data_IF_872271480816
#
_entry.id   IF_872271480816
#
_cell.length_a   1.000
_cell.length_b   1.000
_cell.length_c   1.000
_cell.angle_alpha   90.00
_cell.angle_beta   90.00
_cell.angle_gamma   90.00
#
_symmetry.space_group_name_H-M   'P 1'
#
loop_
_entity.id
_entity.type
_entity.pdbx_description
1 polymer ?
#
# COMPACT_ATOMS: atom_id res chain seq x y z
N UNK A 1 -96.12 -35.71 12.63
CA UNK A 1 -96.68 -35.00 11.26
C UNK A 1 -95.25 -34.61 10.72
N UNK A 2 -94.36 -35.61 9.72
CA UNK A 2 -92.80 -35.24 9.54
C UNK A 2 -93.17 -35.66 7.75
N UNK A 3 -94.00 -34.93 7.24
CA UNK A 3 -94.15 -35.75 5.94
C UNK A 3 -94.37 -34.68 4.94
N UNK A 4 -94.62 -33.54 5.09
CA UNK A 4 -94.92 -32.82 3.87
C UNK A 4 -93.92 -31.46 3.67
N UNK A 5 -92.79 -31.52 4.14
CA UNK A 5 -91.25 -31.08 4.70
C UNK A 5 -90.02 -31.55 3.59
N UNK A 6 -90.28 -33.10 3.34
CA UNK A 6 -89.28 -33.75 2.63
C UNK A 6 -89.79 -33.80 0.94
N UNK A 7 -90.47 -33.34 0.47
CA UNK A 7 -91.40 -33.50 -0.69
C UNK A 7 -90.84 -31.79 -1.29
N UNK A 8 -91.04 -31.01 -0.58
CA UNK A 8 -90.45 -29.90 -1.44
C UNK A 8 -88.87 -29.28 -1.40
N UNK A 9 -88.10 -29.93 -0.56
CA UNK A 9 -86.75 -29.86 -0.72
C UNK A 9 -86.24 -30.66 -2.12
N UNK A 10 -86.77 -31.89 -1.96
CA UNK A 10 -86.32 -32.75 -3.85
C UNK A 10 -86.92 -31.84 -4.53
N UNK A 11 -87.64 -31.03 -5.14
CA UNK A 11 -88.21 -30.40 -6.13
C UNK A 11 -87.10 -28.83 -6.37
N UNK A 12 -86.99 -28.61 -5.19
CA UNK A 12 -85.91 -27.40 -4.82
C UNK A 12 -84.60 -27.70 -5.27
N UNK A 13 -83.85 -29.31 -4.96
CA UNK A 13 -82.55 -29.36 -5.86
C UNK A 13 -82.85 -29.83 -6.84
N UNK A 14 -83.41 -30.37 -7.69
CA UNK A 14 -83.62 -30.73 -9.04
C UNK A 14 -83.77 -29.20 -9.84
N UNK A 15 -84.65 -28.53 -9.20
CA UNK A 15 -84.11 -26.95 -9.91
C UNK A 15 -83.03 -26.50 -9.96
N UNK A 16 -82.39 -26.77 -9.21
CA UNK A 16 -80.87 -26.13 -8.49
C UNK A 16 -79.84 -26.62 -9.46
N UNK A 17 -80.30 -28.18 -9.73
CA UNK A 17 -79.62 -28.74 -10.76
C UNK A 17 -79.32 -28.60 -12.16
N UNK A 18 -80.64 -28.28 -12.14
CA UNK A 18 -80.72 -27.95 -14.29
C UNK A 18 -80.25 -26.25 -14.25
N UNK A 19 -80.36 -25.49 -13.25
CA UNK A 19 -79.75 -24.20 -13.27
C UNK A 19 -78.28 -24.15 -13.39
N UNK A 20 -77.86 -24.94 -12.27
CA UNK A 20 -76.30 -25.11 -12.63
C UNK A 20 -75.81 -25.87 -13.80
N UNK A 21 -76.50 -26.75 -14.35
CA UNK A 21 -75.96 -27.06 -15.18
C UNK A 21 -76.19 -26.26 -16.54
N UNK A 22 -77.56 -25.23 -16.50
CA UNK A 22 -77.20 -24.33 -17.72
C UNK A 22 -76.13 -23.26 -17.96
N UNK A 23 -75.63 -23.27 -16.08
CA UNK A 23 -74.21 -21.82 -16.24
C UNK A 23 -73.73 -22.30 -16.47
N UNK A 24 -72.80 -23.97 -16.82
CA UNK A 24 -71.98 -24.56 -17.34
C UNK A 24 -71.79 -24.26 -18.49
N UNK A 25 -73.03 -24.63 -19.68
CA UNK A 25 -72.86 -24.44 -20.35
C UNK A 25 -73.23 -23.06 -21.27
N UNK A 26 -72.29 -22.27 -21.04
CA UNK A 26 -72.07 -20.76 -21.67
C UNK A 26 -70.87 -20.28 -21.29
N UNK A 27 -69.70 -20.77 -20.84
CA UNK A 27 -68.40 -20.61 -20.96
C UNK A 27 -68.19 -20.78 -22.13
N UNK A 28 -68.36 -19.54 -23.34
CA UNK A 28 -68.64 -19.27 -24.78
C UNK A 28 -67.11 -20.03 -25.13
N UNK A 29 -66.91 -21.66 -26.00
CA UNK A 29 -65.30 -22.10 -25.79
C UNK A 29 -65.16 -21.44 -27.55
N UNK A 30 -65.84 -20.31 -27.64
CA UNK A 30 -65.36 -19.73 -29.01
C UNK A 30 -65.18 -18.25 -28.92
N UNK A 31 -65.53 -17.97 -27.46
CA UNK A 31 -64.75 -16.85 -27.29
C UNK A 31 -62.82 -16.83 -26.04
N UNK A 32 -62.99 -18.20 -26.01
CA UNK A 32 -61.59 -18.55 -25.43
C UNK A 32 -60.42 -18.83 -26.36
N UNK A 33 -61.33 -19.93 -27.40
CA UNK A 33 -60.18 -20.19 -28.65
C UNK A 33 -59.98 -18.99 -29.39
N UNK A 34 -60.91 -17.79 -29.58
CA UNK A 34 -60.64 -16.64 -29.74
C UNK A 34 -59.67 -15.85 -29.04
N UNK A 35 -59.49 -15.74 -27.86
CA UNK A 35 -58.46 -14.92 -26.72
C UNK A 35 -57.21 -16.11 -27.38
N UNK A 36 -57.26 -17.11 -27.35
CA UNK A 36 -55.77 -18.42 -27.77
C UNK A 36 -55.42 -18.45 -29.02
N UNK A 37 -56.45 -17.80 -30.10
CA UNK A 37 -55.64 -17.97 -31.33
C UNK A 37 -54.73 -15.99 -31.05
N UNK A 38 -55.73 -15.11 -30.56
CA UNK A 38 -55.06 -14.30 -30.74
C UNK A 38 -53.66 -13.90 -29.95
N UNK A 39 -53.74 -14.58 -28.67
CA UNK A 39 -52.26 -14.44 -28.37
C UNK A 39 -50.95 -15.01 -29.19
N UNK A 40 -51.41 -15.74 -30.02
CA UNK A 40 -50.64 -16.57 -30.93
C UNK A 40 -50.44 -15.84 -32.70
N UNK A 41 -51.65 -14.90 -32.23
CA UNK A 41 -50.34 -13.96 -33.63
C UNK A 41 -49.37 -13.09 -33.78
N UNK A 42 -48.66 -13.57 -34.71
CA UNK A 42 -47.06 -13.16 -34.88
C UNK A 42 -47.08 -11.36 -34.21
N UNK A 43 -48.07 -11.09 -34.27
CA UNK A 43 -47.87 -9.33 -34.10
C UNK A 43 -47.99 -9.11 -32.16
N UNK A 44 -48.60 -9.81 -31.47
CA UNK A 44 -48.68 -9.89 -30.53
C UNK A 44 -47.49 -10.72 -29.50
N UNK A 45 -46.77 -11.71 -30.34
CA UNK A 45 -45.53 -12.11 -29.79
C UNK A 45 -44.36 -10.80 -30.15
N UNK A 46 -44.78 -10.31 -31.39
CA UNK A 46 -43.82 -9.16 -31.37
C UNK A 46 -43.73 -7.95 -30.69
N UNK A 47 -44.46 -7.71 -30.19
CA UNK A 47 -45.21 -6.50 -28.92
C UNK A 47 -44.77 -7.58 -28.13
N UNK A 48 -44.92 -8.43 -27.36
CA UNK A 48 -44.23 -9.33 -25.78
C UNK A 48 -42.86 -9.07 -26.33
N UNK A 49 -42.12 -9.68 -27.30
CA UNK A 49 -40.20 -9.68 -27.20
C UNK A 49 -40.50 -8.04 -27.21
N UNK A 50 -40.39 -6.88 -27.55
CA UNK A 50 -40.12 -5.69 -27.70
C UNK A 50 -40.47 -4.92 -26.11
N UNK A 51 -40.95 -5.46 -25.72
CA UNK A 51 -41.50 -5.22 -24.42
C UNK A 51 -40.78 -5.97 -23.07
N UNK A 52 -40.34 -6.78 -23.83
CA UNK A 52 -39.51 -7.74 -22.90
C UNK A 52 -37.81 -7.32 -23.11
N UNK A 53 -37.40 -7.52 -23.82
CA UNK A 53 -36.29 -6.03 -24.53
C UNK A 53 -36.01 -4.76 -23.95
N UNK A 54 -37.36 -4.23 -23.78
CA UNK A 54 -36.65 -2.63 -23.39
C UNK A 54 -37.30 -2.96 -22.04
N UNK A 55 -37.98 -3.94 -21.08
CA UNK A 55 -37.19 -4.03 -19.92
C UNK A 55 -36.05 -4.92 -19.16
N UNK A 56 -35.72 -5.70 -20.31
CA UNK A 56 -34.12 -6.20 -19.98
C UNK A 56 -33.42 -4.68 -20.21
N UNK A 57 -33.46 -4.06 -20.88
CA UNK A 57 -32.74 -2.97 -21.26
C UNK A 57 -32.84 -2.44 -20.09
N UNK A 58 -33.77 -1.66 -19.68
CA UNK A 58 -33.84 -1.03 -18.27
C UNK A 58 -33.63 -1.61 -17.08
N UNK A 59 -33.28 -3.21 -16.95
CA UNK A 59 -32.61 -3.43 -16.05
C UNK A 59 -31.14 -3.51 -15.85
N UNK A 60 -30.43 -3.93 -17.26
CA UNK A 60 -29.36 -3.01 -17.64
C UNK A 60 -29.00 -2.22 -16.87
N UNK A 61 -29.55 -1.11 -18.03
CA UNK A 61 -29.10 0.20 -17.61
C UNK A 61 -29.06 0.49 -15.32
N UNK A 62 -30.52 0.07 -14.73
CA UNK A 62 -30.39 0.45 -13.43
C UNK A 62 -29.55 -0.61 -12.86
N UNK A 63 -28.96 -1.51 -13.55
CA UNK A 63 -27.67 -2.66 -12.85
C UNK A 63 -26.24 -1.42 -12.90
N UNK A 64 -26.26 -1.22 -14.04
CA UNK A 64 -25.20 -0.42 -14.77
C UNK A 64 -24.98 1.16 -13.73
N UNK A 65 -26.17 1.87 -13.31
CA UNK A 65 -26.30 3.11 -12.62
C UNK A 65 -25.64 2.86 -11.28
N UNK A 66 -26.43 1.56 -10.80
CA UNK A 66 -25.94 0.79 -9.73
C UNK A 66 -24.56 0.73 -9.25
N UNK A 67 -24.20 -0.56 -10.26
CA UNK A 67 -22.73 -0.70 -10.05
C UNK A 67 -21.86 1.04 -10.47
N UNK A 68 -21.98 1.50 -11.21
CA UNK A 68 -21.39 3.31 -11.16
C UNK A 68 -21.59 3.54 -9.95
N UNK A 69 -22.58 3.85 -9.16
CA UNK A 69 -23.04 4.08 -7.90
C UNK A 69 -22.07 3.91 -6.81
N UNK A 70 -22.16 2.05 -6.75
CA UNK A 70 -21.11 1.83 -5.86
C UNK A 70 -19.94 1.80 -5.83
N UNK A 71 -19.47 1.88 -7.24
CA UNK A 71 -18.16 2.39 -7.52
C UNK A 71 -18.00 3.89 -7.24
N UNK A 72 -18.79 4.99 -7.30
CA UNK A 72 -18.57 6.14 -7.05
C UNK A 72 -18.74 6.44 -5.20
N UNK A 73 -19.52 5.34 -4.55
CA UNK A 73 -19.83 5.41 -3.19
C UNK A 73 -18.90 4.28 -2.32
N UNK A 74 -17.76 3.80 -3.16
CA UNK A 74 -16.59 3.32 -2.02
C UNK A 74 -15.98 4.99 -1.50
N UNK A 75 -16.09 4.74 -0.34
CA UNK A 75 -15.10 6.42 -0.33
C UNK A 75 -13.96 6.12 -0.86
N UNK A 76 -13.23 6.42 -1.49
CA UNK A 76 -12.24 6.99 -1.97
C UNK A 76 -11.34 7.76 -0.44
N UNK A 77 -11.59 7.12 0.35
CA UNK A 77 -10.28 7.46 1.19
C UNK A 77 -9.19 6.37 0.88
N UNK A 78 -8.59 7.50 0.12
CA UNK A 78 -7.55 7.54 -0.26
C UNK A 78 -6.61 7.79 1.06
N UNK A 79 -6.33 6.39 1.41
CA UNK A 79 -5.13 6.59 2.48
C UNK A 79 -3.81 6.63 1.67
N UNK A 80 -3.87 7.59 1.86
CA UNK A 80 -2.62 8.54 1.47
C UNK A 80 -1.72 8.10 2.61
N UNK A 81 -0.85 7.36 2.49
CA UNK A 81 0.32 7.23 3.64
C UNK A 81 1.31 8.47 3.01
N UNK A 82 1.24 9.41 4.63
CA UNK A 82 2.30 10.59 4.48
C UNK A 82 3.08 9.98 5.50
N UNK A 83 3.82 9.49 3.86
CA UNK A 83 5.08 9.54 4.43
C UNK A 83 5.87 10.42 4.41
N UNK A 84 6.32 10.84 5.86
CA UNK A 84 6.43 11.88 6.51
C UNK A 84 8.13 12.07 6.02
N UNK A 85 8.27 13.28 5.80
CA UNK A 85 9.45 13.98 4.80
C UNK A 85 10.18 15.08 6.01
N UNK A 86 11.56 14.40 6.71
CA UNK A 86 11.99 14.90 7.32
C UNK A 86 13.19 15.94 6.58
N UNK A 87 13.73 16.75 6.75
CA UNK A 87 14.47 17.48 5.68
C UNK A 87 15.81 18.03 6.77
N UNK A 88 16.83 17.68 6.34
CA UNK A 88 18.16 17.79 7.18
C UNK A 88 18.99 19.19 6.44
N UNK A 89 19.21 20.31 7.07
CA UNK A 89 20.14 21.22 6.68
C UNK A 89 21.40 21.32 7.12
N UNK A 90 22.42 20.56 6.52
CA UNK A 90 23.56 20.98 7.18
C UNK A 90 24.49 22.58 6.59
N UNK A 91 23.69 23.24 5.74
CA UNK A 91 24.39 24.36 5.02
C UNK A 91 25.82 24.19 3.93
N UNK A 92 25.93 23.23 3.42
CA UNK A 92 26.92 22.87 2.59
C UNK A 92 26.43 21.50 1.96
N UNK A 93 26.93 21.17 0.61
CA UNK A 93 26.59 19.87 0.07
C UNK A 93 27.64 19.05 0.70
N UNK A 94 27.42 17.73 1.28
CA UNK A 94 27.35 16.62 2.01
C UNK A 94 28.24 15.93 0.75
N UNK A 95 29.81 15.35 1.04
CA UNK A 95 30.38 14.27 0.20
C UNK A 95 29.84 12.60 0.72
N UNK A 96 30.16 11.85 0.05
CA UNK A 96 29.66 10.50 0.43
C UNK A 96 29.90 10.19 1.73
N UNK A 97 31.56 10.62 2.27
CA UNK A 97 32.21 10.37 4.19
C UNK A 97 31.11 11.22 4.93
N UNK A 98 30.46 12.15 4.78
CA UNK A 98 29.98 13.37 5.33
C UNK A 98 28.70 12.00 5.80
N UNK A 99 27.75 11.94 4.57
CA UNK A 99 26.70 11.11 4.39
C UNK A 99 26.67 10.00 5.28
N UNK A 100 27.78 9.15 5.42
CA UNK A 100 28.19 8.27 6.17
C UNK A 100 27.74 8.30 7.54
N UNK A 101 28.27 9.52 8.04
CA UNK A 101 28.75 9.92 9.60
C UNK A 101 26.86 10.20 9.35
N UNK A 102 26.17 11.17 8.55
CA UNK A 102 25.13 11.98 8.93
C UNK A 102 23.91 10.14 8.99
N UNK A 103 24.39 9.04 8.17
CA UNK A 103 23.46 7.86 8.29
C UNK A 103 23.97 7.57 9.76
N UNK A 104 25.00 7.20 10.39
CA UNK A 104 25.65 6.73 11.69
C UNK A 104 24.63 7.91 11.98
N UNK A 105 24.70 8.45 12.29
CA UNK A 105 23.96 9.37 13.38
C UNK A 105 22.45 9.24 13.68
N UNK A 106 21.75 8.82 12.33
CA UNK A 106 19.97 9.22 12.48
C UNK A 106 20.37 7.29 12.49
N UNK A 107 20.85 6.45 12.43
CA UNK A 107 21.02 5.10 13.08
C UNK A 107 20.81 4.72 14.13
N UNK A 108 21.72 5.31 15.23
CA UNK A 108 22.42 5.42 16.39
C UNK A 108 21.07 5.71 17.11
N UNK A 109 20.29 7.20 16.98
CA UNK A 109 19.62 8.12 17.36
C UNK A 109 17.95 7.11 16.67
N UNK A 110 17.56 6.25 16.05
CA UNK A 110 16.66 5.74 15.83
C UNK A 110 16.69 4.46 16.73
N UNK A 111 17.59 3.71 16.66
CA UNK A 111 18.11 2.33 17.62
C UNK A 111 18.07 2.95 19.14
N UNK A 112 18.46 3.58 19.68
CA UNK A 112 18.14 4.49 21.30
C UNK A 112 17.02 4.61 21.43
N UNK A 113 16.49 5.40 20.74
CA UNK A 113 15.20 6.13 20.70
C UNK A 113 13.95 4.97 20.57
N UNK A 114 14.36 4.13 19.91
CA UNK A 114 13.18 2.77 19.74
C UNK A 114 14.00 1.94 20.74
N UNK A 115 14.67 2.02 21.83
CA UNK A 115 15.03 0.96 22.92
C UNK A 115 15.54 -0.04 22.43
N UNK A 116 16.02 -0.44 20.92
CA UNK A 116 16.60 -1.35 20.39
C UNK A 116 18.04 -1.70 21.07
N UNK A 117 18.94 -0.22 21.67
CA UNK A 117 20.15 -0.17 22.23
C UNK A 117 19.69 0.53 23.23
N UNK A 118 20.12 0.10 24.28
CA UNK A 118 20.26 0.50 25.98
C UNK A 118 21.08 1.89 26.51
N UNK A 119 21.74 2.08 25.21
CA UNK A 119 22.86 3.22 24.96
C UNK A 119 23.24 3.33 23.44
N UNK A 120 23.40 4.87 23.15
CA UNK A 120 24.01 5.24 22.02
C UNK A 120 25.72 4.67 22.17
N UNK A 121 25.85 3.65 21.59
CA UNK A 121 27.38 2.59 21.78
C UNK A 121 27.57 2.40 20.29
N UNK A 122 28.80 2.96 20.43
CA UNK A 122 29.74 2.43 19.06
C UNK A 122 30.30 1.06 19.15
N UNK A 123 30.17 0.54 19.80
CA UNK A 123 30.63 -0.91 19.51
C UNK A 123 29.40 -2.11 19.37
N UNK A 124 28.68 -2.09 19.73
CA UNK A 124 27.67 -2.74 19.58
C UNK A 124 26.55 -3.35 17.57
N UNK A 125 27.44 -1.69 17.60
CA UNK A 125 27.12 -1.75 16.01
C UNK A 125 28.14 -1.83 14.80
N UNK A 126 29.56 -2.54 15.92
CA UNK A 126 30.58 -2.30 15.24
C UNK A 126 30.79 -3.02 13.73
N UNK A 127 30.20 -4.27 13.85
CA UNK A 127 30.18 -4.82 12.41
C UNK A 127 28.73 -3.93 11.10
N UNK A 128 28.12 -3.51 11.56
CA UNK A 128 27.22 -2.54 10.80
C UNK A 128 28.15 -1.38 10.36
N UNK A 129 28.74 -0.29 11.14
CA UNK A 129 29.68 1.05 11.22
C UNK A 129 30.73 0.16 9.99
N UNK A 130 31.08 -1.07 9.90
CA UNK A 130 32.05 -1.38 9.02
C UNK A 130 31.52 -1.78 7.77
N UNK A 131 30.28 -2.70 8.01
CA UNK A 131 29.69 -2.28 6.84
C UNK A 131 29.25 -1.29 5.78
N UNK A 132 28.56 -0.61 6.19
CA UNK A 132 28.61 1.10 5.59
C UNK A 132 30.00 1.92 5.36
N UNK A 133 31.21 1.75 6.04
CA UNK A 133 32.24 2.04 5.78
C UNK A 133 32.73 2.00 4.57
N UNK A 134 32.72 0.41 4.52
CA UNK A 134 32.86 -0.21 2.50
C UNK A 134 31.91 0.51 1.96
N UNK A 135 30.60 0.14 2.07
CA UNK A 135 29.53 1.09 1.16
C UNK A 135 30.10 2.34 0.93
N UNK A 136 30.73 3.27 1.98
CA UNK A 136 30.24 4.69 1.91
C UNK A 136 32.04 5.14 0.94
N UNK A 137 32.56 4.51 0.65
CA UNK A 137 33.59 4.87 -0.11
C UNK A 137 33.15 5.53 -1.25
N UNK A 138 34.14 6.73 -1.58
CA UNK A 138 34.46 7.31 -2.89
C UNK A 138 34.17 5.94 -4.39
N UNK A 139 34.32 5.01 -4.26
CA UNK A 139 34.33 4.27 -5.72
C UNK A 139 32.57 3.75 -5.53
N UNK A 140 31.54 3.96 -4.75
CA UNK A 140 30.63 3.32 -4.35
C UNK A 140 29.70 4.74 -4.98
N UNK A 141 30.34 5.73 -4.99
CA UNK A 141 29.33 7.46 -5.03
C UNK A 141 28.22 7.03 -6.09
N UNK A 142 28.63 6.61 -7.58
CA UNK A 142 27.52 6.55 -8.11
C UNK A 142 26.23 5.14 -8.36
N UNK A 143 27.20 4.41 -7.13
CA UNK A 143 26.36 2.98 -7.45
C UNK A 143 25.37 3.38 -6.18
N UNK A 144 25.00 4.02 -4.97
CA UNK A 144 24.72 3.81 -3.66
C UNK A 144 23.75 4.52 -4.06
N UNK A 145 22.29 4.04 -3.59
CA UNK A 145 21.32 5.27 -3.43
C UNK A 145 20.58 5.53 -2.97
N UNK A 146 19.71 4.40 -1.99
CA UNK A 146 19.42 4.72 -0.46
C UNK A 146 19.54 3.96 0.48
N UNK A 147 19.75 4.47 1.56
CA UNK A 147 19.44 3.34 3.17
C UNK A 147 18.37 3.24 3.45
N UNK A 148 17.82 2.08 3.40
CA UNK A 148 16.64 2.24 4.46
C UNK A 148 17.20 1.14 5.98
N UNK A 149 16.17 1.40 6.87
CA UNK A 149 16.16 0.95 8.38
C UNK A 149 15.15 0.65 8.79
N UNK A 150 14.52 -0.28 8.62
CA UNK A 150 13.37 -1.36 9.06
C UNK A 150 13.41 -1.74 10.28
N UNK A 151 12.15 -1.26 11.20
CA UNK A 151 12.37 -1.79 12.53
C UNK A 151 10.38 -2.73 12.77
N UNK A 152 10.65 -3.86 13.30
CA UNK A 152 9.39 -4.51 13.22
C UNK A 152 9.84 -6.22 13.77
N UNK A 153 8.56 -7.10 13.76
CA UNK A 153 9.30 -8.48 13.56
C UNK A 153 10.46 -9.30 12.32
N UNK A 154 9.81 -8.86 11.93
CA UNK A 154 11.35 -9.13 10.37
C UNK A 154 10.84 -8.04 9.14
N UNK A 155 11.84 -8.16 8.14
CA UNK A 155 11.81 -7.26 6.70
C UNK A 155 10.58 -6.95 6.57
N UNK A 156 9.54 -8.49 6.16
CA UNK A 156 8.13 -9.02 5.57
C UNK A 156 7.28 -8.06 6.29
N UNK A 157 7.42 -7.73 7.74
CA UNK A 157 5.93 -7.45 8.26
C UNK A 157 6.94 -6.40 9.36
N UNK A 158 7.25 -5.45 8.31
CA UNK A 158 7.55 -3.65 9.05
C UNK A 158 6.91 -3.32 10.09
N UNK A 159 7.34 -2.55 11.57
CA UNK A 159 6.07 -1.56 12.03
C UNK A 159 6.44 -0.18 11.28
N UNK A 160 7.92 0.03 11.55
CA UNK A 160 8.50 0.98 10.92
C UNK A 160 9.50 1.12 10.03
N UNK A 161 9.85 1.73 8.94
CA UNK A 161 10.34 2.44 7.65
C UNK A 161 11.31 3.58 7.73
N UNK A 162 12.35 3.74 7.87
CA UNK A 162 12.91 5.04 7.99
C UNK A 162 14.21 4.77 6.50
N UNK A 163 13.82 5.77 5.55
CA UNK A 163 14.53 6.09 4.48
C UNK A 163 15.26 6.79 4.39
N UNK A 164 16.70 6.81 3.92
CA UNK A 164 17.78 8.00 3.20
C UNK A 164 18.39 7.99 2.67
N UNK A 165 17.83 9.13 1.64
CA UNK A 165 18.38 8.54 0.18
C UNK A 165 19.98 9.14 0.56
N UNK A 166 20.51 8.39 -0.62
CA UNK A 166 21.96 8.99 -0.81
C UNK A 166 21.84 10.29 -2.04
N UNK A 167 22.60 11.39 -1.71
CA UNK A 167 22.51 12.13 -2.80
C UNK A 167 23.85 13.38 -2.86
N UNK A 168 25.03 12.55 -3.52
CA UNK A 168 26.42 13.37 -3.22
C UNK A 168 26.84 14.40 -4.29
N UNK A 169 27.47 15.27 -4.71
CA UNK A 169 28.05 15.68 -5.89
C UNK A 169 28.92 14.92 -6.67
N UNK A 170 28.91 15.24 -7.70
CA UNK A 170 30.06 14.56 -8.40
C UNK A 170 30.55 15.98 -9.10
N UNK A 171 31.61 16.50 -8.63
CA UNK A 171 32.12 17.70 -9.20
C UNK A 171 33.35 16.91 -10.05
N UNK A 172 33.83 17.92 -11.53
CA UNK A 172 35.14 17.53 -12.00
C UNK A 172 36.19 16.84 -11.55
N UNK A 173 36.59 17.52 -10.55
CA UNK A 173 37.90 16.91 -9.50
C UNK A 173 37.69 15.18 -8.86
N UNK A 174 36.17 15.11 -8.76
CA UNK A 174 36.23 13.81 -8.53
C UNK A 174 36.38 12.33 -8.81
N UNK A 175 36.98 11.94 -8.47
CA UNK A 175 37.11 10.17 -9.51
C UNK A 175 36.77 9.04 -8.60
N UNK A 176 37.34 7.96 -8.95
CA UNK A 176 36.50 6.51 -7.77
C UNK A 176 37.43 6.51 -6.49
N UNK A 177 38.75 7.29 -6.30
CA UNK A 177 39.24 7.27 -5.20
C UNK A 177 38.90 8.70 -4.34
N UNK A 178 38.99 9.78 -4.41
CA UNK A 178 39.09 10.83 -3.88
C UNK A 178 37.83 11.46 -4.37
N UNK A 179 37.40 11.98 -3.38
CA UNK A 179 35.85 13.40 -3.21
C UNK A 179 36.27 14.46 -3.53
N UNK A 180 37.47 14.92 -3.99
CA UNK A 180 37.53 16.60 -4.50
C UNK A 180 37.65 17.41 -3.41
N UNK A 181 37.99 18.48 -3.55
CA UNK A 181 38.25 19.57 -2.85
C UNK A 181 37.48 19.72 -1.47
N UNK A 182 36.14 19.25 -1.60
CA UNK A 182 34.89 19.66 -0.84
C UNK A 182 34.84 18.28 0.35
N UNK A 183 36.11 17.53 0.09
CA UNK A 183 35.68 16.15 1.38
C UNK A 183 36.22 17.00 2.78
N UNK A 184 35.22 16.40 3.43
CA UNK A 184 35.34 16.91 4.66
C UNK A 184 34.41 16.24 5.62
N UNK A 185 35.01 15.74 7.20
CA UNK A 185 34.13 15.25 8.27
C UNK A 185 33.24 16.27 8.31
N UNK A 186 31.81 15.74 8.62
CA UNK A 186 30.66 16.54 9.73
C UNK A 186 31.73 17.63 10.86
N UNK A 187 31.64 18.69 11.00
CA UNK A 187 32.01 19.14 11.80
C UNK A 187 30.94 19.64 13.07
N UNK A 188 32.09 19.37 14.35
CA UNK A 188 31.11 19.18 15.47
C UNK A 188 29.42 19.96 15.78
N UNK A 189 29.59 21.28 15.42
CA UNK A 189 28.14 22.31 14.90
C UNK A 189 27.07 21.24 13.65
N UNK A 190 27.44 21.06 12.60
CA UNK A 190 26.32 19.76 11.74
C UNK A 190 26.03 18.62 12.27
N UNK A 191 26.80 18.01 13.15
CA UNK A 191 26.83 16.74 13.79
C UNK A 191 25.78 16.97 14.52
N UNK A 192 25.63 18.37 15.73
CA UNK A 192 24.80 18.69 16.72
C UNK A 192 23.37 19.19 15.99
N UNK A 193 23.67 19.60 15.15
CA UNK A 193 22.55 20.43 14.25
C UNK A 193 21.83 18.83 13.76
N UNK A 194 22.43 18.01 13.05
CA UNK A 194 21.36 16.82 12.87
C UNK A 194 20.99 16.03 14.30
N UNK A 195 21.70 15.39 15.06
CA UNK A 195 21.24 15.32 16.42
C UNK A 195 20.28 16.06 17.11
N UNK A 196 20.13 17.11 17.37
CA UNK A 196 18.88 17.91 17.29
C UNK A 196 17.86 17.60 16.65
N UNK A 197 17.59 18.21 15.60
CA UNK A 197 16.69 17.59 14.50
C UNK A 197 16.17 16.35 15.19
N UNK A 198 16.86 15.27 14.94
CA UNK A 198 15.94 13.67 15.43
C UNK A 198 15.63 14.07 16.49
N UNK A 199 16.17 14.74 17.47
CA UNK A 199 15.18 14.67 19.10
C UNK A 199 14.26 15.13 19.24
N UNK A 200 14.06 16.76 18.75
CA UNK A 200 13.02 17.13 18.90
C UNK A 200 12.16 16.95 17.92
N UNK A 201 12.06 16.57 16.89
CA UNK A 201 11.39 15.56 15.90
C UNK A 201 9.73 15.43 16.28
N UNK A 202 8.88 15.55 15.87
CA UNK A 202 7.24 15.24 16.90
C UNK A 202 7.63 13.76 16.02
N UNK A 203 7.63 13.55 14.68
CA UNK A 203 7.76 12.30 14.38
C UNK A 203 8.53 11.34 14.55
N UNK A 204 9.57 11.58 15.65
CA UNK A 204 10.14 10.51 16.10
C UNK A 204 9.98 10.50 17.29
N UNK A 205 9.33 11.50 17.92
CA UNK A 205 8.94 11.30 19.35
C UNK A 205 7.56 10.52 20.26
N UNK A 206 6.94 9.70 19.00
CA UNK A 206 6.30 8.34 19.54
C UNK A 206 6.63 7.50 20.37
N UNK A 207 6.05 7.18 21.29
CA UNK A 207 6.56 6.40 21.77
C UNK A 207 5.61 5.03 21.51
N UNK A 208 6.50 4.17 20.91
CA UNK A 208 5.87 2.66 20.24
C UNK A 208 6.41 1.53 20.95
N UNK A 209 5.73 0.41 20.92
CA UNK A 209 5.75 -0.87 22.06
C UNK A 209 6.63 -1.98 20.80
N UNK A 210 7.80 -1.87 21.18
CA UNK A 210 8.91 -2.40 21.02
C UNK A 210 8.96 -3.88 22.05
N UNK A 211 8.52 -5.17 21.38
CA UNK A 211 8.58 -6.23 21.91
C UNK A 211 10.14 -7.04 22.16
N UNK A 212 10.21 -7.91 22.54
CA UNK A 212 11.48 -8.71 22.63
C UNK A 212 11.52 -9.34 21.04
N UNK A 213 10.40 -9.80 20.56
CA UNK A 213 10.84 -9.73 18.65
C UNK A 213 10.88 -8.85 18.06
N UNK A 214 11.16 -7.81 18.31
CA UNK A 214 11.41 -6.50 17.45
C UNK A 214 13.19 -6.62 17.47
N UNK A 215 12.93 -6.63 15.91
CA UNK A 215 14.57 -6.34 15.22
C UNK A 215 14.36 -5.20 14.32
N UNK A 216 15.68 -4.29 14.19
CA UNK A 216 16.55 -3.77 13.35
C UNK A 216 17.30 -4.45 12.38
N UNK A 217 16.80 -4.22 10.81
CA UNK A 217 17.28 -4.62 9.82
C UNK A 217 17.84 -3.21 9.07
N UNK A 218 19.07 -3.31 8.62
CA UNK A 218 19.16 -2.17 7.63
C UNK A 218 20.00 -3.12 6.16
N UNK A 219 19.37 -2.30 4.86
CA UNK A 219 19.20 -2.40 3.55
C UNK A 219 19.57 -1.28 2.83
N UNK A 220 20.22 -1.55 2.03
CA UNK A 220 20.66 -0.41 0.80
C UNK A 220 19.89 -0.54 -0.66
N UNK A 221 19.48 0.22 -1.14
CA UNK A 221 19.74 0.31 -2.87
C UNK A 221 20.74 0.89 -3.37
N UNK A 222 21.24 -0.10 -4.28
CA UNK A 222 22.40 0.26 -5.20
C UNK A 222 22.19 -0.24 -6.48
N UNK A 223 23.20 -0.17 -7.62
CA UNK A 223 22.97 -0.63 -8.71
C UNK A 223 23.97 -1.96 -8.70
N UNK A 224 24.10 -2.68 -9.61
CA UNK A 224 24.98 -4.10 -10.41
C UNK A 224 26.67 -3.59 -9.99
N UNK A 225 26.89 -1.99 -10.26
CA UNK A 225 28.29 -1.94 -9.81
C UNK A 225 28.66 -1.08 -8.45
N UNK A 226 27.89 -1.75 -7.46
CA UNK A 226 27.82 -1.53 -6.11
C UNK A 226 29.08 -2.26 -5.61
N UNK A 227 30.23 -2.03 -5.29
CA UNK A 227 31.07 -2.62 -4.72
C UNK A 227 30.51 -2.98 -2.54
N UNK A 228 30.76 -3.92 -2.19
CA UNK A 228 30.72 -4.41 -0.75
C UNK A 228 31.56 -5.94 -0.42
N UNK A 229 31.61 -5.51 0.80
CA UNK A 229 31.63 -6.81 1.12
C UNK A 229 31.25 -8.16 1.54
N UNK A 230 31.16 -9.01 0.31
CA UNK A 230 30.23 -10.14 0.66
C UNK A 230 30.23 -10.37 2.48
N UNK A 231 31.10 -10.75 2.88
CA UNK A 231 30.96 -11.31 4.62
C UNK A 231 29.77 -10.42 5.45
N UNK A 232 29.84 -9.28 5.05
CA UNK A 232 28.79 -8.05 6.25
C UNK A 232 27.70 -7.52 5.00
N UNK A 233 27.49 -7.96 4.04
CA UNK A 233 26.48 -7.32 3.31
C UNK A 233 26.30 -8.71 1.88
N UNK A 234 24.88 -9.05 2.05
CA UNK A 234 24.23 -9.78 1.57
C UNK A 234 23.81 -9.43 0.33
N UNK A 235 22.92 -9.87 -1.13
CA UNK A 235 22.13 -9.68 -1.99
C UNK A 235 20.77 -9.90 -1.57
N UNK A 236 19.89 -9.37 -1.66
CA UNK A 236 18.77 -9.63 -1.07
C UNK A 236 17.18 -9.43 -2.00
N UNK A 237 17.58 -9.65 -3.72
CA UNK A 237 16.85 -10.02 -4.76
C UNK A 237 15.67 -10.03 -4.92
N UNK A 238 15.41 -11.20 -3.90
CA UNK A 238 13.71 -10.89 -2.83
C UNK A 238 13.25 -10.07 -2.49
N UNK A 239 13.50 -9.09 -1.83
CA UNK A 239 13.42 -7.86 -1.22
C UNK A 239 12.54 -6.86 -2.04
N UNK A 240 11.30 -6.48 -1.97
CA UNK A 240 10.42 -5.11 -2.52
C UNK A 240 9.71 -4.41 -0.89
N UNK A 241 10.51 -3.30 -1.33
CA UNK A 241 9.92 -2.13 -0.68
C UNK A 241 8.62 -2.33 -0.31
N UNK A 242 7.52 -2.37 1.10
CA UNK A 242 6.21 -2.50 0.46
C UNK A 242 5.44 -1.08 -0.05
N UNK A 243 4.71 -1.17 -1.39
CA UNK A 243 4.06 -0.09 -1.67
C UNK A 243 3.25 0.69 -0.62
N UNK A 244 2.86 1.81 -0.86
CA UNK A 244 1.87 3.18 -0.34
C UNK A 244 0.43 2.16 0.46
N UNK A 245 0.16 1.52 -0.88
CA UNK A 245 -1.76 1.06 -0.14
C UNK A 245 -1.06 -0.12 0.78
N UNK A 246 0.22 -1.12 0.94
CA UNK A 246 0.46 -1.89 1.77
C UNK A 246 0.56 -1.44 3.09
N UNK A 247 1.53 -0.33 3.00
CA UNK A 247 1.92 0.61 4.49
C UNK A 247 0.85 0.87 4.83
N UNK A 248 0.22 1.66 3.97
CA UNK A 248 -1.52 2.07 4.72
C UNK A 248 -2.21 0.96 5.07
N UNK A 249 -2.87 -0.20 4.35
CA UNK A 249 -3.29 -1.43 5.39
C UNK A 249 -2.51 -1.70 6.63
N UNK A 250 -1.60 -2.20 6.80
CA UNK A 250 -0.74 -1.94 7.91
C UNK A 250 -0.23 -0.98 8.99
N UNK A 251 -0.96 -0.36 8.52
CA UNK A 251 -0.49 1.48 9.40
C UNK A 251 1.00 1.34 10.01
N UNK A 252 1.91 1.35 8.80
CA UNK A 252 3.66 0.90 8.63
C UNK A 252 3.56 2.32 8.90
N UNK A 253 4.72 2.99 9.91
CA UNK A 253 4.98 4.19 9.94
C UNK A 253 6.11 4.38 8.81
N UNK A 254 6.42 5.52 8.29
CA UNK A 254 7.16 5.23 7.04
C UNK A 254 8.04 7.14 6.88
N UNK A 255 8.69 7.23 7.33
CA UNK A 255 9.83 8.87 7.29
C UNK A 255 10.94 8.70 6.39
N UNK A 256 10.97 9.94 5.80
CA UNK A 256 12.37 9.60 4.88
C UNK A 256 12.80 10.86 4.99
N UNK A 257 14.23 10.81 5.44
CA UNK A 257 15.26 11.53 5.88
C UNK A 257 15.97 11.95 4.48
N UNK A 258 15.69 13.18 4.07
CA UNK A 258 16.40 13.99 3.19
C UNK A 258 17.24 15.23 3.59
N UNK A 259 18.54 14.97 3.10
CA UNK A 259 19.77 15.44 3.18
C UNK A 259 19.62 16.35 1.91
N UNK A 260 19.60 17.43 2.58
CA UNK A 260 19.57 18.76 1.25
C UNK A 260 20.59 18.75 1.07
N UNK A 261 20.72 19.06 -0.33
CA UNK A 261 21.65 19.25 -1.20
C UNK A 261 21.66 20.87 -1.84
N UNK A 262 22.66 21.37 -1.45
CA UNK A 262 22.56 22.78 -2.38
C UNK A 262 23.13 23.45 -3.39
N UNK A 263 23.57 22.43 -4.18
CA UNK A 263 24.28 22.29 -5.36
C UNK A 263 23.35 22.66 -6.58
N UNK A 264 23.22 23.49 -7.80
CA UNK A 264 22.87 23.78 -8.65
C UNK A 264 23.18 22.70 -9.91
N UNK A 265 24.04 22.23 -10.06
CA UNK A 265 24.17 20.84 -11.05
C UNK A 265 23.32 20.03 -10.56
N UNK A 266 22.85 19.77 -11.58
CA UNK A 266 21.94 18.81 -12.44
C UNK A 266 22.48 17.19 -11.31
N UNK A 267 21.80 17.22 -10.36
CA UNK A 267 21.91 15.86 -9.90
C UNK A 267 21.40 14.80 -10.90
N UNK A 268 22.49 14.19 -11.31
CA UNK A 268 22.33 13.22 -12.46
C UNK A 268 21.38 12.40 -11.61
N UNK A 269 20.16 12.05 -11.20
CA UNK A 269 19.70 11.34 -10.53
C UNK A 269 19.66 9.95 -11.42
N UNK A 270 20.47 9.41 -11.74
CA UNK A 270 20.39 8.27 -12.16
C UNK A 270 19.37 7.09 -12.40
N UNK A 271 18.30 7.23 -12.82
CA UNK A 271 17.05 6.56 -12.54
C UNK A 271 17.35 5.03 -13.27
N UNK A 272 18.29 4.49 -12.94
CA UNK A 272 18.99 3.38 -13.22
C UNK A 272 17.42 2.10 -12.72
N UNK A 273 16.92 1.31 -14.00
CA UNK A 273 15.58 0.14 -13.42
C UNK A 273 16.78 -0.32 -12.68
N UNK A 274 18.13 -0.65 -13.29
CA UNK A 274 19.30 -1.96 -12.15
C UNK A 274 19.47 -1.63 -11.14
N UNK A 275 18.45 -1.32 -10.14
CA UNK A 275 18.68 -1.39 -8.81
C UNK A 275 18.45 -2.64 -8.12
N UNK A 276 19.36 -2.87 -7.50
CA UNK A 276 18.93 -4.24 -6.28
C UNK A 276 18.83 -3.54 -4.69
N UNK A 277 18.29 -4.41 -3.78
CA UNK A 277 18.49 -4.78 -2.59
C UNK A 277 19.64 -5.48 -2.06
N UNK A 278 20.19 -4.36 -0.79
CA UNK A 278 21.72 -5.33 -0.44
C UNK A 278 20.80 -5.28 0.83
N UNK A 279 21.12 -6.54 1.74
CA UNK A 279 20.99 -6.39 3.11
C UNK A 279 22.26 -6.35 4.16
N UNK A 280 22.64 -5.53 5.16
CA UNK A 280 23.44 -5.65 6.24
C UNK A 280 23.34 -6.78 7.27
N UNK A 281 24.44 -7.54 7.32
CA UNK A 281 24.17 -8.75 8.08
C UNK A 281 25.61 -7.97 9.72
N UNK A 282 24.89 -8.05 10.58
CA UNK A 282 23.75 -8.88 11.21
C UNK A 282 22.47 -7.70 11.92
N UNK A 283 21.33 -8.80 11.86
CA UNK A 283 20.25 -7.94 12.05
C UNK A 283 20.23 -8.02 13.56
N UNK A 284 19.79 -6.58 13.65
CA UNK A 284 19.66 -5.66 15.57
C UNK A 284 18.91 -6.72 16.38
N UNK A 285 18.44 -7.08 17.30
CA UNK A 285 17.86 -7.36 17.94
C UNK A 285 17.33 -6.53 19.17
N UNK A 286 16.32 -6.21 19.77
CA UNK A 286 16.54 -5.04 20.91
C UNK A 286 16.51 -6.01 21.96
N UNK A 287 17.11 -5.65 22.97
CA UNK A 287 17.71 -5.44 23.86
C UNK A 287 16.38 -5.89 24.77
N UNK A 288 16.87 -6.64 25.80
CA UNK A 288 16.00 -7.92 26.45
C UNK A 288 15.67 -7.13 28.40
#
# INVERSE_FOLDING_TARGET
STSSTLEEVGKKDEAKAKYEKSLTIKSDIRALDGLRNLERSPSVKVIKMKNDDAKAKDRKAEHSRAADEKQRRKPFFSLEVIMITERIEVGRCLCIHAQLQAVDIVLQSLLYQRGIVPAVVTQLLSTIREALRELFRSCNRRALHEIIIIIGASCAIPQEIYRIPIKVCDSFESDLSHCGQNCAELSAREQRRISSLLVVSPNLNTTRNITRNTRACVLVRGTSALKFPEELVENDDGFALPGGEVLARRKTYSVQFVLKHLCVEDVVVVSDPDTTWFRLSPIIQAFS
#
